data_IF_367724904003
#
_entry.id   IF_367724904003
#
_cell.length_a   1.000
_cell.length_b   1.000
_cell.length_c   1.000
_cell.angle_alpha   90.00
_cell.angle_beta   90.00
_cell.angle_gamma   90.00
#
_symmetry.space_group_name_H-M   'P 1'
#
loop_
_entity.id
_entity.type
_entity.pdbx_description
1 polymer ?
#
# COMPACT_ATOMS: atom_id res chain seq x y z
N UNK A 1 11.58 19.73 -7.62
CA UNK A 1 10.37 18.24 -7.59
C UNK A 1 10.77 17.56 -6.23
N UNK A 2 9.27 17.54 -5.38
CA UNK A 2 9.57 17.45 -3.70
C UNK A 2 9.08 16.14 -4.41
N UNK A 3 10.25 14.96 -3.11
CA UNK A 3 9.98 13.50 -2.98
C UNK A 3 9.15 12.73 -2.39
N UNK A 4 8.48 11.96 -2.30
CA UNK A 4 8.13 10.82 -1.34
C UNK A 4 8.85 10.91 -0.37
N UNK A 5 8.65 11.38 1.09
CA UNK A 5 9.45 10.58 2.10
C UNK A 5 8.52 10.00 3.15
N UNK A 6 7.30 9.18 2.88
CA UNK A 6 6.75 8.64 3.66
C UNK A 6 6.85 7.17 3.91
N UNK A 7 6.32 6.25 4.49
CA UNK A 7 6.39 5.47 4.49
C UNK A 7 6.09 4.14 3.26
N UNK A 8 7.03 3.52 2.84
CA UNK A 8 7.13 3.31 1.13
C UNK A 8 6.25 1.75 1.74
N UNK A 9 6.30 0.74 2.77
CA UNK A 9 5.65 -0.57 2.98
C UNK A 9 4.15 -0.09 3.11
N UNK A 10 4.27 1.40 3.57
CA UNK A 10 2.30 1.45 3.24
C UNK A 10 1.71 1.38 1.85
N UNK A 11 2.26 2.41 1.15
CA UNK A 11 1.82 2.16 -0.31
C UNK A 11 2.20 1.04 -0.62
N UNK A 12 3.19 0.16 -0.69
CA UNK A 12 2.90 -0.72 -1.66
C UNK A 12 1.45 -2.18 -0.89
N UNK A 13 1.40 -1.92 0.37
CA UNK A 13 0.37 -2.20 0.87
C UNK A 13 -1.00 -2.28 0.78
N UNK A 14 -1.14 -0.90 -0.14
CA UNK A 14 -2.42 -0.24 -0.28
C UNK A 14 -2.90 -0.38 -1.96
N UNK A 15 -1.62 -0.63 -2.45
CA UNK A 15 -1.63 -0.52 -3.88
C UNK A 15 -0.88 -1.90 -4.97
N UNK A 16 -0.41 -2.90 -4.14
CA UNK A 16 -0.09 -3.75 -4.97
C UNK A 16 1.73 -3.54 -4.88
N UNK A 17 2.33 -4.21 -5.91
CA UNK A 17 3.75 -4.19 -6.07
C UNK A 17 4.21 -2.86 -7.03
N UNK A 18 4.93 -2.65 -6.48
CA UNK A 18 5.09 -0.87 -7.55
C UNK A 18 6.70 -1.29 -7.22
N UNK A 19 7.41 -1.58 -8.20
CA UNK A 19 8.96 -1.91 -8.65
C UNK A 19 9.49 -0.69 -8.74
N UNK A 20 10.44 -0.33 -8.19
CA UNK A 20 11.47 1.31 -7.86
C UNK A 20 10.97 1.89 -6.41
N UNK A 21 9.45 1.54 -6.10
CA UNK A 21 9.57 2.32 -4.33
C UNK A 21 10.82 1.64 -3.36
N UNK A 22 10.50 0.65 -3.15
CA UNK A 22 11.25 -0.38 -2.10
C UNK A 22 11.40 -2.23 -2.54
N UNK A 23 12.70 -2.43 -2.58
CA UNK A 23 12.80 -3.96 -2.44
C UNK A 23 12.10 -4.84 -1.26
N UNK A 24 11.69 -4.27 0.32
CA UNK A 24 11.54 -4.95 1.06
C UNK A 24 10.05 -5.33 1.04
N UNK A 25 9.84 -7.04 1.80
CA UNK A 25 8.62 -7.70 1.41
C UNK A 25 7.77 -7.08 2.34
N UNK A 26 6.61 -6.95 2.68
CA UNK A 26 5.66 -7.00 3.95
C UNK A 26 5.33 -8.25 4.52
N UNK A 27 5.20 -8.55 5.62
CA UNK A 27 4.72 -10.06 6.19
C UNK A 27 3.18 -9.74 6.35
N UNK A 28 2.51 -8.09 6.37
CA UNK A 28 0.99 -8.13 6.25
C UNK A 28 0.24 -8.21 4.96
N UNK A 29 -0.01 -8.94 4.15
CA UNK A 29 -0.98 -8.95 3.07
C UNK A 29 -2.41 -7.85 2.95
N UNK A 30 -2.99 -7.51 4.21
CA UNK A 30 -3.46 -6.79 4.17
C UNK A 30 -3.53 -5.28 3.75
N UNK A 31 -4.56 -4.46 3.73
CA UNK A 31 -4.24 -2.87 3.46
C UNK A 31 -3.89 -2.71 4.70
N UNK A 32 -3.18 -1.21 4.93
CA UNK A 32 -3.05 -0.74 5.92
C UNK A 32 -4.11 -0.08 6.77
N UNK A 33 -4.21 0.15 7.97
CA UNK A 33 -5.30 1.17 8.73
C UNK A 33 -6.49 0.24 9.71
N UNK A 34 -7.06 0.15 10.47
CA UNK A 34 -7.86 -0.40 11.64
C UNK A 34 -8.61 -0.98 10.46
N UNK A 35 -9.65 -0.34 9.64
CA UNK A 35 -10.69 -0.83 8.40
C UNK A 35 -10.00 -1.31 7.55
N UNK A 36 -8.82 -1.92 7.23
CA UNK A 36 -8.20 -2.18 6.07
C UNK A 36 -8.55 -3.92 5.90
N UNK A 37 -9.04 -4.74 6.74
CA UNK A 37 -9.90 -5.54 6.42
C UNK A 37 -10.44 -5.73 6.26
N UNK A 38 -11.74 -4.75 6.15
CA UNK A 38 -13.10 -4.88 5.91
C UNK A 38 -13.47 -4.91 4.26
N UNK A 39 -14.16 -5.62 3.55
CA UNK A 39 -14.01 -6.05 2.77
C UNK A 39 -15.25 -4.68 2.09
N UNK A 40 -14.32 -3.91 1.14
CA UNK A 40 -15.15 -2.89 0.31
C UNK A 40 -15.76 -3.23 -1.29
N UNK A 41 -16.24 -2.81 -2.01
CA UNK A 41 -16.94 -2.89 -3.72
C UNK A 41 -16.01 -1.88 -4.00
N UNK A 42 -15.27 -2.60 -5.05
CA UNK A 42 -14.40 -1.16 -6.13
C UNK A 42 -15.30 -0.93 -7.02
N UNK A 43 -15.25 0.46 -6.95
CA UNK A 43 -15.71 1.55 -8.21
C UNK A 43 -14.44 1.62 -9.33
N UNK A 44 -15.03 1.91 -10.38
CA UNK A 44 -14.44 1.83 -11.75
C UNK A 44 -13.70 3.32 -11.59
N UNK A 45 -13.85 4.34 -10.64
CA UNK A 45 -12.95 5.75 -10.27
C UNK A 45 -12.34 5.59 -9.32
#
# INVERSE_FOLDING_TARGET
MSRYRGPRLRVTRRLGELPGLTRKASKKSNPPGQHGQARRKRSEY
#
